data_IF_118449829915
#
_entry.id   IF_118449829915
#
_cell.length_a   1.000
_cell.length_b   1.000
_cell.length_c   1.000
_cell.angle_alpha   90.00
_cell.angle_beta   90.00
_cell.angle_gamma   90.00
#
_symmetry.space_group_name_H-M   'P 1'
#
loop_
_entity.id
_entity.type
_entity.pdbx_description
1 polymer ?
#
# COMPACT_ATOMS: atom_id res chain seq x y z
N UNK A 1 17.83 2.28 -12.85
CA UNK A 1 18.75 2.61 -11.32
C UNK A 1 18.23 1.70 -10.98
N UNK A 2 19.55 0.61 -10.44
CA UNK A 2 19.21 -0.81 -10.22
C UNK A 2 19.13 -0.42 -8.52
N UNK A 3 17.83 -0.60 -8.13
CA UNK A 3 17.80 -0.31 -6.53
C UNK A 3 18.26 -1.72 -5.73
N UNK A 4 18.84 -1.12 -4.70
CA UNK A 4 19.05 -2.63 -3.79
C UNK A 4 18.07 -3.06 -2.73
N UNK A 5 17.96 -3.86 -2.65
CA UNK A 5 16.75 -4.46 -1.71
C UNK A 5 16.73 -4.21 -0.49
N UNK A 6 18.16 -3.69 -0.05
CA UNK A 6 17.76 -3.05 1.66
C UNK A 6 17.59 -1.78 1.60
N UNK A 7 17.81 -1.10 0.46
CA UNK A 7 17.63 0.47 0.61
C UNK A 7 16.17 0.20 0.57
N UNK A 8 15.83 -0.43 -0.52
CA UNK A 8 14.26 -0.33 -0.24
C UNK A 8 13.46 -0.52 0.88
N UNK A 9 14.00 -1.39 1.81
CA UNK A 9 13.15 -1.85 2.55
C UNK A 9 13.31 -0.76 3.94
N UNK A 10 14.33 -0.17 4.08
CA UNK A 10 14.57 1.19 4.86
C UNK A 10 13.82 2.00 4.35
N UNK A 11 13.43 2.49 3.00
CA UNK A 11 12.53 3.47 2.42
C UNK A 11 11.05 3.17 2.64
N UNK A 12 10.47 1.86 3.00
CA UNK A 12 9.67 1.27 3.33
C UNK A 12 9.12 1.29 4.52
N UNK A 13 10.54 1.05 5.42
CA UNK A 13 10.35 1.05 6.86
C UNK A 13 9.91 2.16 7.62
N UNK A 14 10.53 3.48 7.02
CA UNK A 14 10.52 4.76 7.33
C UNK A 14 9.10 5.53 6.58
N UNK A 15 8.89 5.03 6.14
CA UNK A 15 7.57 5.30 4.71
C UNK A 15 6.29 4.52 5.98
N UNK A 16 6.06 3.42 6.51
CA UNK A 16 5.59 2.75 7.35
C UNK A 16 6.09 3.21 8.56
N UNK A 17 6.31 3.42 8.95
CA UNK A 17 6.57 4.26 10.53
C UNK A 17 5.31 5.46 10.92
N UNK A 18 5.59 6.33 9.87
CA UNK A 18 5.07 7.38 9.18
C UNK A 18 3.59 7.18 9.29
N UNK A 19 3.35 6.25 8.68
CA UNK A 19 1.72 6.08 8.39
C UNK A 19 1.26 5.06 9.76
N UNK A 20 1.82 3.99 10.25
CA UNK A 20 1.33 3.60 11.44
C UNK A 20 2.07 3.80 12.80
N UNK A 21 1.72 5.27 13.23
CA UNK A 21 2.54 5.54 14.01
C UNK A 21 2.31 4.93 15.47
N UNK A 22 1.06 4.04 15.95
CA UNK A 22 1.04 3.45 16.94
C UNK A 22 0.67 2.21 17.01
N UNK A 23 0.36 1.51 18.13
CA UNK A 23 0.25 -0.29 17.87
C UNK A 23 -1.07 -0.55 17.77
N UNK A 24 -1.87 0.44 17.80
CA UNK A 24 -3.82 -0.08 17.37
C UNK A 24 -3.82 0.21 16.02
N UNK A 25 -2.54 0.49 15.10
CA UNK A 25 -2.99 1.23 13.82
C UNK A 25 -2.39 -0.17 12.88
N UNK A 26 -2.04 -1.49 13.55
CA UNK A 26 -2.16 -2.45 13.18
C UNK A 26 -3.09 -3.45 13.28
N UNK A 27 -3.64 -4.22 12.02
CA UNK A 27 -4.47 -5.04 12.03
C UNK A 27 -4.44 -6.36 12.94
N UNK A 28 -5.45 -6.72 13.55
CA UNK A 28 -5.16 -7.29 14.82
C UNK A 28 -5.82 -9.13 13.82
N UNK A 29 -4.74 -10.10 14.80
CA UNK A 29 -4.36 -11.35 13.75
C UNK A 29 -6.45 -11.89 13.51
N UNK A 30 -7.44 -11.64 14.21
CA UNK A 30 -8.69 -12.25 13.71
C UNK A 30 -9.29 -11.01 12.51
N UNK A 31 -8.89 -10.25 12.08
CA UNK A 31 -8.72 -8.66 11.35
C UNK A 31 -7.97 -9.87 9.88
N UNK A 32 -7.20 -10.46 10.09
CA UNK A 32 -5.76 -11.27 9.03
C UNK A 32 -6.71 -12.68 8.53
N UNK A 33 -7.65 -13.35 10.14
CA UNK A 33 -8.09 -14.66 9.97
C UNK A 33 -9.17 -14.15 8.70
N UNK A 34 -10.30 -12.88 8.89
CA UNK A 34 -11.39 -12.83 8.02
C UNK A 34 -11.66 -12.60 6.43
N UNK A 35 -10.03 -12.03 6.57
CA UNK A 35 -9.56 -11.42 5.19
C UNK A 35 -9.35 -12.43 4.42
N UNK A 36 -8.49 -14.00 5.43
CA UNK A 36 -8.42 -15.18 4.81
C UNK A 36 -9.24 -16.06 4.17
N UNK A 37 -10.66 -16.09 5.08
CA UNK A 37 -11.89 -16.83 4.78
C UNK A 37 -12.59 -16.14 3.74
N UNK A 38 -12.76 -14.86 4.09
CA UNK A 38 -13.59 -13.50 3.00
C UNK A 38 -12.70 -14.42 1.79
N UNK A 39 -11.59 -13.89 1.37
CA UNK A 39 -11.14 -14.26 -0.32
C UNK A 39 -11.22 -16.34 -0.62
N UNK A 40 -11.74 -16.91 0.67
CA UNK A 40 -12.26 -18.41 0.39
C UNK A 40 -13.65 -18.26 -0.01
N UNK A 41 -14.36 -17.38 0.16
CA UNK A 41 -15.96 -17.32 0.00
C UNK A 41 -16.03 -17.59 -1.72
N UNK A 42 -17.12 -18.24 -1.77
CA UNK A 42 -17.38 -18.77 -3.01
C UNK A 42 -17.69 -17.64 -3.78
N UNK A 43 -18.58 -16.31 -3.65
CA UNK A 43 -18.69 -15.05 -4.26
C UNK A 43 -17.50 -14.46 -4.34
N UNK A 44 -16.06 -14.73 -3.46
CA UNK A 44 -15.07 -13.98 -3.90
C UNK A 44 -14.50 -14.33 -5.02
N UNK A 45 -14.23 -15.95 -5.03
CA UNK A 45 -13.76 -16.79 -6.26
C UNK A 45 -14.75 -16.45 -7.48
N UNK A 46 -15.81 -16.65 -7.27
CA UNK A 46 -16.46 -16.28 -8.52
C UNK A 46 -16.11 -15.23 -9.46
N UNK A 47 -16.28 -13.79 -8.84
CA UNK A 47 -15.83 -12.91 -9.18
C UNK A 47 -14.09 -12.36 -9.81
N UNK A 48 -13.31 -13.48 -9.21
CA UNK A 48 -12.14 -13.33 -9.26
C UNK A 48 -12.46 -14.53 -11.10
N UNK A 49 -12.72 -15.46 -10.69
CA UNK A 49 -12.90 -16.31 -12.30
C UNK A 49 -13.35 -15.76 -13.53
N UNK A 50 -14.83 -14.42 -13.11
CA UNK A 50 -14.87 -13.68 -13.94
C UNK A 50 -14.23 -12.77 -14.66
N UNK A 51 -13.70 -12.21 -13.54
CA UNK A 51 -12.79 -10.70 -14.01
C UNK A 51 -11.31 -11.76 -14.91
N UNK A 52 -10.60 -12.04 -13.83
CA UNK A 52 -9.44 -12.67 -14.58
C UNK A 52 -9.54 -14.40 -15.20
N UNK A 53 -10.39 -14.71 -15.24
CA UNK A 53 -10.26 -16.35 -15.39
C UNK A 53 -9.30 -17.11 -15.13
N UNK A 54 -9.43 -16.47 -13.42
CA UNK A 54 -8.94 -17.69 -11.94
C UNK A 54 -9.74 -17.38 -11.44
N UNK A 55 -9.40 -18.39 -10.02
CA UNK A 55 -9.71 -18.40 -8.88
C UNK A 55 -8.79 -17.45 -7.93
N UNK A 56 -9.22 -16.65 -6.99
CA UNK A 56 -8.39 -16.36 -6.20
C UNK A 56 -7.27 -16.50 -5.59
N UNK A 57 -6.16 -16.20 -5.59
CA UNK A 57 -5.15 -17.18 -4.88
C UNK A 57 -4.86 -15.98 -3.24
N UNK A 58 -5.83 -16.79 -2.35
CA UNK A 58 -6.14 -16.75 -0.86
C UNK A 58 -4.58 -17.27 0.20
N UNK A 59 -3.17 -18.03 -0.56
CA UNK A 59 -2.41 -18.52 0.15
C UNK A 59 -1.51 -16.87 0.93
N UNK A 60 -1.48 -16.08 0.58
CA UNK A 60 -0.72 -14.46 0.85
C UNK A 60 -1.16 -14.74 2.25
N UNK A 61 -2.83 -14.16 2.07
CA UNK A 61 -3.49 -14.29 3.34
C UNK A 61 -3.45 -15.02 4.38
N UNK A 62 -3.06 -16.08 4.28
CA UNK A 62 -2.84 -17.50 5.44
C UNK A 62 -1.73 -17.13 6.21
N UNK A 63 -0.82 -16.77 5.28
CA UNK A 63 0.70 -16.47 5.72
C UNK A 63 0.83 -15.35 6.39
N UNK A 64 -0.07 -14.28 6.34
CA UNK A 64 -0.57 -12.82 6.72
C UNK A 64 -0.80 -13.23 8.36
N UNK A 65 -1.73 -14.14 8.69
CA UNK A 65 -2.42 -14.68 9.49
C UNK A 65 -1.13 -15.70 10.56
N UNK A 66 -0.87 -16.03 9.88
CA UNK A 66 0.49 -16.92 10.72
C UNK A 66 1.23 -16.43 11.46
N UNK A 67 1.77 -15.34 10.73
CA UNK A 67 3.13 -14.02 10.83
C UNK A 67 2.21 -13.86 12.31
N UNK A 68 1.39 -12.85 12.20
CA UNK A 68 0.58 -12.28 13.34
C UNK A 68 0.38 -13.46 13.91
N UNK A 69 0.49 -14.81 14.01
CA UNK A 69 -0.23 -15.31 15.62
C UNK A 69 0.93 -16.02 16.03
N UNK A 70 2.49 -15.52 15.12
CA UNK A 70 3.98 -16.04 15.69
C UNK A 70 4.43 -14.83 16.51
N UNK A 71 3.99 -13.34 15.96
CA UNK A 71 4.23 -12.27 17.00
C UNK A 71 3.60 -12.02 18.03
N UNK A 72 2.40 -12.74 18.04
CA UNK A 72 0.90 -12.24 19.01
C UNK A 72 1.71 -12.22 20.73
N UNK A 73 2.10 -12.82 20.91
CA UNK A 73 2.75 -12.79 22.63
C UNK A 73 4.16 -12.11 22.73
N UNK A 74 4.34 -11.13 21.40
CA UNK A 74 5.32 -9.89 21.82
C UNK A 74 4.58 -8.62 22.75
N UNK A 75 5.75 -8.00 22.89
CA UNK A 75 5.46 -6.47 23.54
C UNK A 75 4.25 -5.85 22.43
N UNK A 76 3.41 -4.84 22.42
CA UNK A 76 2.53 -3.99 21.45
C UNK A 76 3.36 -3.15 20.64
N UNK A 77 4.40 -2.59 21.08
CA UNK A 77 5.63 -1.74 20.27
C UNK A 77 6.48 -2.50 19.26
N UNK A 78 6.80 -3.80 19.74
CA UNK A 78 7.70 -5.28 19.30
C UNK A 78 7.27 -5.44 17.88
N UNK A 79 5.48 -6.23 18.21
CA UNK A 79 5.26 -6.73 17.43
C UNK A 79 4.39 -5.54 16.29
N UNK A 80 4.50 -4.18 16.71
CA UNK A 80 4.06 -3.02 15.62
C UNK A 80 5.64 -3.20 14.95
N UNK A 81 7.06 -3.13 15.24
CA UNK A 81 8.68 -3.18 14.45
C UNK A 81 8.49 -4.42 14.05
N UNK A 82 7.84 -5.75 14.25
CA UNK A 82 8.59 -6.66 13.59
C UNK A 82 7.46 -6.74 12.36
N UNK A 83 5.86 -6.24 12.56
CA UNK A 83 5.18 -6.35 11.82
C UNK A 83 5.19 -5.07 10.15
N UNK A 84 5.65 -4.12 11.12
CA UNK A 84 6.68 -2.91 9.99
C UNK A 84 7.09 -3.41 8.82
N UNK A 85 8.77 -4.45 9.82
CA UNK A 85 9.68 -4.60 9.18
C UNK A 85 8.93 -5.73 8.15
N UNK A 86 8.09 -6.73 8.01
CA UNK A 86 7.97 -7.91 7.62
C UNK A 86 6.86 -7.05 6.22
N UNK A 87 6.49 -6.30 6.53
CA UNK A 87 5.50 -5.54 5.44
C UNK A 87 5.93 -4.43 4.24
N UNK A 88 7.42 -3.85 4.97
CA UNK A 88 8.35 -2.87 4.46
C UNK A 88 8.91 -4.24 2.90
N UNK A 89 9.15 -5.52 4.08
CA UNK A 89 10.13 -6.55 2.87
C UNK A 89 9.29 -6.71 2.10
N UNK A 90 8.06 -6.90 2.23
CA UNK A 90 6.58 -7.55 1.18
C UNK A 90 6.62 -6.33 -0.03
N UNK A 91 6.77 -5.07 0.55
CA UNK A 91 6.77 -4.17 -0.61
C UNK A 91 8.01 -3.90 -1.46
N UNK A 92 9.14 -4.21 -0.70
CA UNK A 92 10.54 -4.07 -0.88
C UNK A 92 10.53 -5.06 -2.59
N UNK A 93 10.06 -6.38 -1.85
CA UNK A 93 9.91 -7.79 -3.02
C UNK A 93 9.45 -7.28 -4.19
N UNK A 94 7.98 -6.39 -3.97
CA UNK A 94 7.07 -5.93 -5.24
C UNK A 94 7.75 -5.08 -6.13
N UNK A 95 8.12 -3.66 -5.18
CA UNK A 95 9.28 -2.49 -5.92
C UNK A 95 10.12 -3.60 -6.84
N UNK A 96 10.93 -4.16 -6.26
CA UNK A 96 11.88 -4.98 -7.51
C UNK A 96 11.55 -5.51 -8.26
N UNK A 97 10.28 -5.88 -8.98
CA UNK A 97 9.60 -6.34 -10.05
C UNK A 97 9.17 -5.39 -10.99
N UNK A 98 8.49 -5.65 -11.94
CA UNK A 98 7.96 -4.49 -12.79
C UNK A 98 7.33 -3.44 -12.21
N UNK A 99 7.76 -2.39 -11.78
CA UNK A 99 6.92 -1.01 -11.24
C UNK A 99 6.97 0.13 -11.57
N UNK A 100 6.20 1.12 -11.49
CA UNK A 100 6.14 2.47 -12.15
C UNK A 100 7.43 3.01 -12.04
N UNK A 101 7.89 2.81 -10.74
CA UNK A 101 9.43 3.28 -10.28
C UNK A 101 10.41 2.96 -11.27
N UNK A 102 10.17 1.77 -12.31
CA UNK A 102 11.50 2.17 -13.44
C UNK A 102 10.91 3.13 -14.84
N UNK A 103 9.95 3.42 -14.64
CA UNK A 103 9.52 4.67 -15.26
C UNK A 103 9.38 5.84 -14.39
N UNK A 104 9.16 6.01 -14.07
CA UNK A 104 9.10 7.16 -12.97
C UNK A 104 9.78 7.50 -11.69
N UNK A 105 10.48 8.45 -11.68
CA UNK A 105 11.04 9.18 -10.22
C UNK A 105 10.23 9.20 -8.75
N UNK A 106 10.61 8.85 -7.79
CA UNK A 106 9.41 9.14 -6.50
C UNK A 106 9.96 10.28 -6.43
N UNK A 107 8.83 11.58 -5.91
CA UNK A 107 8.99 12.42 -5.95
C UNK A 107 9.79 12.86 -4.31
N UNK A 108 10.49 13.84 -4.20
CA UNK A 108 11.11 13.88 -3.39
C UNK A 108 10.92 15.55 -2.76
N UNK A 109 10.24 16.10 -3.38
CA UNK A 109 9.42 17.69 -2.70
C UNK A 109 7.59 17.35 -3.23
N UNK A 110 7.10 17.83 -2.46
CA UNK A 110 5.65 18.36 -2.62
C UNK A 110 5.43 18.91 -4.29
N UNK A 111 4.34 19.04 -5.02
CA UNK A 111 4.14 19.77 -5.71
C UNK A 111 3.53 21.28 -5.34
N UNK A 112 4.62 22.36 -6.21
CA UNK A 112 4.19 23.76 -5.99
C UNK A 112 2.75 23.52 -6.29
N UNK A 113 1.74 24.16 -5.26
CA UNK A 113 0.75 24.65 -5.85
C UNK A 113 -0.74 23.95 -6.21
N UNK A 114 -0.42 22.48 -6.13
CA UNK A 114 -1.35 21.75 -5.89
C UNK A 114 -2.33 21.26 -4.81
N UNK A 115 -3.64 20.99 -5.05
CA UNK A 115 -4.47 21.00 -6.52
C UNK A 115 -4.56 22.10 -7.04
N UNK A 116 -4.18 22.54 -8.19
CA UNK A 116 -4.21 24.27 -8.54
C UNK A 116 -5.83 24.36 -8.35
N UNK A 117 -6.19 25.56 -7.51
CA UNK A 117 -7.49 25.89 -7.54
C UNK A 117 -7.98 26.28 -8.87
N UNK A 118 -8.44 25.84 -9.56
CA UNK A 118 -9.03 26.07 -11.25
C UNK A 118 -10.33 27.50 -10.37
N UNK A 119 -9.45 28.72 -10.88
CA UNK A 119 -10.05 29.56 -11.24
C UNK A 119 -11.47 30.30 -12.23
N UNK A 120 -12.29 30.26 -11.68
CA UNK A 120 -13.21 30.88 -13.17
C UNK A 120 -13.00 32.13 -13.49
N UNK A 121 -12.48 31.81 -15.03
CA UNK A 121 -12.28 33.51 -15.51
C UNK A 121 -13.77 33.62 -15.37
N UNK A 122 -13.61 35.35 -14.16
CA UNK A 122 -15.16 35.77 -14.46
C UNK A 122 -14.79 36.70 -15.76
N UNK A 123 -15.96 37.50 -15.75
CA UNK A 123 -16.79 37.90 -17.14
C UNK A 123 -15.94 39.08 -17.56
N UNK A 124 -14.40 39.49 -17.11
CA UNK A 124 -14.13 40.21 -17.76
C UNK A 124 -12.65 39.39 -18.67
N UNK A 125 -12.50 38.36 -18.86
CA UNK A 125 -11.41 37.85 -19.69
C UNK A 125 -11.90 37.44 -21.30
N UNK A 126 -13.04 37.99 -21.68
CA UNK A 126 -14.12 37.53 -22.82
C UNK A 126 -13.60 38.76 -23.89
N UNK A 127 -13.38 39.80 -23.15
CA UNK A 127 -13.62 41.34 -24.12
C UNK A 127 -11.99 41.10 -24.85
N UNK A 128 -10.98 40.69 -24.40
CA UNK A 128 -9.57 40.49 -24.71
C UNK A 128 -9.42 39.46 -26.01
N UNK A 129 -10.01 38.79 -26.85
CA UNK A 129 -10.52 37.75 -27.73
C UNK A 129 -11.59 38.53 -28.97
N UNK A 130 -12.07 39.37 -29.01
CA UNK A 130 -12.51 39.84 -30.10
C UNK A 130 -12.10 41.16 -30.53
N UNK A 131 -10.73 41.19 -30.22
CA UNK A 131 -10.79 42.61 -31.17
C UNK A 131 -9.18 42.38 -32.05
#
# INVERSE_FOLDING_TARGET
>A
MSTDFNSTVKEEVARLEVLHPTPEDIPSCMTLFDQFLTCNMLATQFRSLYRYGEMAQCRPKWTEFKFCMSINRMHPEERRRAWIQHRAEWWARRRMGASSENVWEVRREPLKDFPRVWVDPGPEHISTVIS
#
